data_IF_374202109287
#
_entry.id   IF_374202109287
#
_cell.length_a   1.000
_cell.length_b   1.000
_cell.length_c   1.000
_cell.angle_alpha   90.00
_cell.angle_beta   90.00
_cell.angle_gamma   90.00
#
_symmetry.space_group_name_H-M   'P 1'
#
loop_
_entity.id
_entity.type
_entity.pdbx_description
1 polymer ?
#
# COMPACT_ATOMS: atom_id res chain seq x y z
N UNK A 1 -17.18 8.68 -17.88
CA UNK A 1 -16.12 8.45 -18.25
C UNK A 1 -14.88 8.85 -16.94
N UNK A 2 -14.61 10.06 -16.66
CA UNK A 2 -14.09 10.45 -15.72
C UNK A 2 -13.65 9.94 -14.42
N UNK A 3 -14.62 9.25 -13.93
CA UNK A 3 -14.94 8.84 -12.38
C UNK A 3 -14.36 7.23 -12.51
N UNK A 4 -15.09 6.39 -13.62
CA UNK A 4 -14.33 5.29 -14.32
C UNK A 4 -13.05 5.69 -14.09
N UNK A 5 -12.24 6.30 -15.31
CA UNK A 5 -11.05 6.56 -14.94
C UNK A 5 -10.12 6.76 -13.76
N UNK A 6 -10.28 7.57 -12.68
CA UNK A 6 -10.15 7.73 -11.69
C UNK A 6 -9.78 6.43 -10.57
N UNK A 7 -11.40 5.72 -10.70
CA UNK A 7 -11.26 4.59 -9.73
C UNK A 7 -10.18 3.30 -10.22
N UNK A 8 -9.86 2.90 -11.95
CA UNK A 8 -9.01 2.31 -12.25
C UNK A 8 -7.71 2.63 -11.83
N UNK A 9 -7.57 4.00 -11.81
CA UNK A 9 -6.27 4.52 -11.44
C UNK A 9 -5.75 4.21 -9.67
N UNK A 10 -6.89 4.54 -9.13
CA UNK A 10 -7.03 4.32 -7.53
C UNK A 10 -6.15 2.71 -7.20
N UNK A 11 -7.35 1.89 -8.12
CA UNK A 11 -7.23 0.48 -7.89
C UNK A 11 -6.06 0.04 -8.97
N UNK A 12 -5.43 0.40 -9.64
CA UNK A 12 -4.38 0.35 -10.20
C UNK A 12 -2.98 0.32 -9.29
N UNK A 13 -3.10 1.84 -8.24
CA UNK A 13 -2.16 2.02 -7.43
C UNK A 13 -2.27 1.21 -6.08
N UNK A 14 -3.26 0.77 -5.25
CA UNK A 14 -3.43 -0.40 -4.75
C UNK A 14 -3.13 -1.46 -5.43
N UNK A 15 -3.28 -2.50 -6.37
CA UNK A 15 -2.40 -3.75 -7.17
C UNK A 15 -0.93 -3.39 -7.05
N UNK A 16 -0.08 -2.32 -7.12
CA UNK A 16 1.43 -2.05 -7.44
C UNK A 16 1.52 -2.05 -5.82
N UNK A 17 0.76 -1.81 -4.63
CA UNK A 17 1.26 -1.89 -3.43
C UNK A 17 0.97 -3.11 -2.87
N UNK A 18 -0.13 -3.80 -3.12
CA UNK A 18 -0.11 -5.30 -2.39
C UNK A 18 1.00 -6.00 -3.37
N UNK A 19 1.21 -6.05 -4.85
CA UNK A 19 2.44 -6.55 -5.28
C UNK A 19 3.63 -6.33 -4.37
N UNK A 20 4.02 -5.30 -4.36
CA UNK A 20 5.13 -4.15 -3.47
C UNK A 20 4.89 -5.24 -2.45
N UNK A 21 4.28 -5.08 -1.20
CA UNK A 21 4.24 -5.67 0.04
C UNK A 21 4.32 -7.34 0.27
N UNK A 22 4.01 -8.24 -1.11
CA UNK A 22 3.90 -9.75 -1.05
C UNK A 22 5.71 -9.61 -0.94
N UNK A 23 6.38 -9.14 -1.70
CA UNK A 23 7.73 -9.27 -2.22
C UNK A 23 8.50 -10.29 -3.02
N UNK A 24 7.89 -10.42 -4.22
CA UNK A 24 7.93 -11.54 -5.09
C UNK A 24 9.14 -11.89 -5.44
N UNK A 25 10.26 -11.24 -5.06
CA UNK A 25 11.23 -10.91 -5.48
C UNK A 25 12.16 -11.81 -4.34
N UNK A 26 11.75 -11.62 -2.73
CA UNK A 26 12.68 -12.07 -2.04
C UNK A 26 13.15 -11.56 -1.63
N UNK A 27 13.59 -10.38 -1.95
CA UNK A 27 14.51 -8.91 -1.35
C UNK A 27 15.93 -8.89 -2.52
N UNK A 28 15.85 -10.06 -2.74
CA UNK A 28 17.31 -10.31 -4.61
C UNK A 28 17.05 -9.27 -5.30
N UNK A 29 16.06 -8.48 -5.59
CA UNK A 29 15.73 -7.28 -6.44
C UNK A 29 15.68 -5.94 -6.08
N UNK A 30 15.75 -5.35 -4.89
CA UNK A 30 15.91 -4.05 -4.54
C UNK A 30 16.00 -3.12 -4.77
N UNK A 31 15.55 -2.32 -5.59
CA UNK A 31 15.35 -0.82 -6.12
C UNK A 31 16.20 0.40 -5.57
N UNK A 32 16.35 0.17 -4.27
CA UNK A 32 17.14 0.78 -2.69
C UNK A 32 17.45 -0.11 -1.94
N UNK A 33 18.66 -0.07 -1.65
CA UNK A 33 19.40 -1.01 -0.33
C UNK A 33 18.98 -0.77 1.00
N UNK A 34 17.44 -1.45 1.41
CA UNK A 34 17.01 -0.93 2.47
C UNK A 34 16.95 -2.09 3.47
N UNK A 35 17.94 -2.33 3.36
CA UNK A 35 17.78 -3.94 4.58
C UNK A 35 17.99 -4.10 5.73
N UNK A 36 18.97 -3.18 6.04
CA UNK A 36 19.48 -2.54 7.48
C UNK A 36 18.27 -3.07 8.69
N UNK A 37 18.85 -3.77 9.46
CA UNK A 37 18.00 -4.44 10.32
C UNK A 37 17.93 -3.46 11.46
N UNK A 38 16.50 -3.31 11.53
CA UNK A 38 15.96 -2.39 12.42
C UNK A 38 15.49 -0.70 11.89
N UNK A 39 15.84 -0.30 10.42
CA UNK A 39 15.83 0.71 9.74
C UNK A 39 15.10 0.42 8.78
N UNK A 40 15.09 -0.80 7.87
CA UNK A 40 14.90 -1.39 6.67
C UNK A 40 13.35 -1.14 6.03
N UNK A 41 13.08 -0.96 4.86
CA UNK A 41 11.28 -1.29 4.54
C UNK A 41 10.57 -0.20 4.58
N UNK A 42 10.87 0.74 4.25
CA UNK A 42 10.63 2.16 4.63
C UNK A 42 9.44 2.57 3.02
N UNK A 43 10.14 1.69 2.10
CA UNK A 43 9.23 1.69 0.65
C UNK A 43 8.12 0.82 1.21
N UNK A 44 8.16 -0.43 1.84
CA UNK A 44 7.45 -1.30 2.61
C UNK A 44 6.36 -0.38 3.26
N UNK A 45 6.87 0.67 4.46
CA UNK A 45 5.65 1.10 4.99
C UNK A 45 5.08 2.19 4.25
N UNK A 46 5.34 2.33 2.92
CA UNK A 46 4.91 3.59 1.80
C UNK A 46 3.92 2.80 1.34
N UNK A 47 4.21 1.22 0.98
CA UNK A 47 3.31 0.15 0.34
C UNK A 47 1.83 0.22 1.27
N UNK A 48 1.94 0.30 2.41
CA UNK A 48 1.00 -0.13 3.66
C UNK A 48 0.50 1.16 3.23
N UNK A 49 0.88 2.55 3.67
CA UNK A 49 0.10 3.99 3.87
C UNK A 49 -0.68 3.99 2.47
N UNK A 50 -0.18 3.65 1.28
CA UNK A 50 -1.08 3.56 0.36
C UNK A 50 -2.34 2.90 0.46
N UNK A 51 -2.49 1.35 0.37
CA UNK A 51 -2.99 0.36 1.11
C UNK A 51 -4.05 0.75 1.96
N UNK A 52 -4.05 1.75 3.09
CA UNK A 52 -4.58 2.01 4.26
C UNK A 52 -5.53 3.06 3.85
N UNK A 53 -5.14 3.90 3.22
CA UNK A 53 -5.51 5.28 2.29
C UNK A 53 -6.31 4.89 1.15
N UNK A 54 -6.13 3.93 0.37
CA UNK A 54 -7.32 3.18 -0.71
C UNK A 54 -8.52 2.93 0.02
N UNK A 55 -8.22 2.15 1.16
CA UNK A 55 -9.26 1.51 2.13
C UNK A 55 -10.00 2.63 2.58
N UNK A 56 -9.60 3.96 3.08
CA UNK A 56 -10.08 4.45 3.64
C UNK A 56 -10.83 5.53 1.97
N UNK A 57 -10.40 5.45 1.24
CA UNK A 57 -10.98 5.87 0.24
C UNK A 57 -12.35 5.40 -0.30
N UNK A 58 -12.67 4.22 0.00
CA UNK A 58 -13.68 3.06 0.00
C UNK A 58 -14.48 3.20 1.20
N UNK A 59 -14.11 3.96 2.14
CA UNK A 59 -15.40 3.67 3.11
C UNK A 59 -14.47 2.67 4.68
N UNK A 60 -13.66 1.75 4.00
CA UNK A 60 -12.57 0.99 4.95
C UNK A 60 -11.62 1.87 5.10
N UNK A 61 -12.00 2.92 6.62
CA UNK A 61 -11.01 3.34 7.46
C UNK A 61 -10.71 2.54 8.40
N UNK A 62 -9.51 1.87 8.79
CA UNK A 62 -8.72 1.26 9.88
C UNK A 62 -9.01 1.86 10.99
N UNK A 63 -8.73 3.44 11.08
CA UNK A 63 -8.67 3.99 12.20
C UNK A 63 -10.11 3.88 13.18
N UNK A 64 -11.13 3.75 12.59
CA UNK A 64 -12.29 3.80 13.00
C UNK A 64 -12.79 2.16 12.73
N UNK A 65 -12.29 1.07 12.38
CA UNK A 65 -12.78 -0.16 13.05
C UNK A 65 -13.00 -0.72 14.72
N UNK A 66 -12.12 0.34 15.19
CA UNK A 66 -12.23 -0.24 16.69
C UNK A 66 -13.19 0.92 17.54
N UNK A 67 -13.46 2.06 16.83
CA UNK A 67 -14.56 3.13 17.40
C UNK A 67 -16.05 2.70 17.17
N UNK A 68 -16.14 2.17 18.07
CA UNK A 68 -17.63 1.59 18.04
C UNK A 68 -18.22 2.19 19.42
N UNK A 69 -17.99 3.64 19.17
CA UNK A 69 -19.28 4.31 20.38
C UNK A 69 -20.54 5.49 19.33
#
# INVERSE_FOLDING_TARGET
MKRVLQEMFVLGIAAVAVLYLINPTAGILEFIPDNLPLVGNLDEAGAVLILTNVLAYYGLDLNRLGKRR
#
